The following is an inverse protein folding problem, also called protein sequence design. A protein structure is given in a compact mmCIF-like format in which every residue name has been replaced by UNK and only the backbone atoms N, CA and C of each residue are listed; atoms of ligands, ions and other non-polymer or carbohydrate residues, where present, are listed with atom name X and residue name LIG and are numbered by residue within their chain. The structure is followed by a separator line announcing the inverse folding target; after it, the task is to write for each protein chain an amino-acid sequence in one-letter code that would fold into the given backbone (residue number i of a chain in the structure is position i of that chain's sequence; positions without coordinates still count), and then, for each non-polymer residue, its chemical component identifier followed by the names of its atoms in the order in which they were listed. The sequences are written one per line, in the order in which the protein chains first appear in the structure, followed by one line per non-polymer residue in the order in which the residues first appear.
data_IF_522344332490
#
_entry.id   IF_522344332490
#
_cell.length_a   1.000
_cell.length_b   1.000
_cell.length_c   1.000
_cell.angle_alpha   90.00
_cell.angle_beta   90.00
_cell.angle_gamma   90.00
#
_symmetry.space_group_name_H-M   'P 1'
#
loop_
_entity.id
_entity.type
_entity.pdbx_description
1 polymer ?
#
# COMPACT_ATOMS: atom_id res chain seq x y z
N UNK A 1 -15.16 -4.55 8.72
CA UNK A 1 -14.35 -5.39 9.77
C UNK A 1 -15.08 -6.81 9.99
N UNK A 2 -15.06 -7.95 9.58
CA UNK A 2 -16.10 -8.96 9.17
C UNK A 2 -16.39 -10.32 10.35
N UNK A 3 -17.45 -9.93 10.81
CA UNK A 3 -18.14 -11.06 11.68
C UNK A 3 -18.59 -12.42 10.70
N UNK A 4 -18.61 -11.65 9.48
CA UNK A 4 -19.47 -12.72 8.25
C UNK A 4 -19.01 -13.26 7.23
N UNK A 5 -17.40 -13.34 6.95
CA UNK A 5 -17.03 -13.81 5.72
C UNK A 5 -15.58 -13.44 5.34
N UNK A 6 -14.83 -14.02 4.62
CA UNK A 6 -13.38 -13.45 3.78
C UNK A 6 -13.81 -11.95 3.16
N UNK A 7 -12.69 -11.27 3.10
CA UNK A 7 -13.28 -9.98 2.56
C UNK A 7 -12.30 -10.15 1.70
N UNK A 8 -12.54 -9.57 0.41
CA UNK A 8 -11.62 -9.41 -0.60
C UNK A 8 -10.48 -8.35 -0.92
N UNK A 9 -9.55 -8.62 -0.96
CA UNK A 9 -7.95 -7.76 -0.99
C UNK A 9 -8.64 -6.80 -1.68
N UNK A 10 -8.20 -5.79 -1.14
CA UNK A 10 -7.60 -4.28 -2.05
C UNK A 10 -6.46 -4.54 -3.49
N UNK A 11 -6.65 -4.55 -4.76
CA UNK A 11 -5.81 -4.48 -5.39
C UNK A 11 -4.45 -3.53 -5.13
N UNK A 12 -3.45 -3.59 -5.05
CA UNK A 12 -2.35 -3.40 -4.88
C UNK A 12 -1.46 -2.34 -5.61
N UNK A 13 -1.64 -1.17 -4.82
CA UNK A 13 -0.97 0.18 -5.49
C UNK A 13 0.47 -0.11 -6.48
N UNK A 14 0.87 -0.21 -8.00
CA UNK A 14 1.75 -0.18 -8.47
C UNK A 14 2.76 1.08 -8.35
N UNK A 15 4.12 1.38 -7.92
CA UNK A 15 4.80 2.40 -8.07
C UNK A 15 4.89 2.99 -8.73
N UNK A 16 5.48 4.41 -8.88
CA UNK A 16 5.21 5.52 -10.52
C UNK A 16 7.03 5.09 -11.01
N UNK A 17 8.11 5.19 -9.62
CA UNK A 17 9.10 5.17 -10.34
C UNK A 17 9.61 3.95 -10.75
N UNK A 18 9.38 2.75 -10.06
CA UNK A 18 10.17 1.39 -9.95
C UNK A 18 8.91 0.55 -11.31
N UNK A 19 8.03 1.06 -11.39
CA UNK A 19 6.79 0.28 -12.06
C UNK A 19 5.89 -1.35 -11.31
N UNK A 20 6.64 -0.92 -9.66
CA UNK A 20 7.07 -1.93 -9.13
C UNK A 20 5.67 -2.43 -8.05
N UNK A 21 4.81 -3.35 -7.97
CA UNK A 21 3.99 -3.17 -7.46
C UNK A 21 4.34 -3.51 -5.33
N UNK A 22 5.32 -4.24 -5.70
CA UNK A 22 6.56 -4.81 -4.26
C UNK A 22 6.48 -3.64 -3.58
N UNK A 23 6.70 -2.57 -4.06
CA UNK A 23 8.36 -1.13 -3.84
C UNK A 23 6.42 -0.32 -3.39
N UNK A 24 5.37 -0.38 -3.91
CA UNK A 24 4.23 0.55 -3.69
C UNK A 24 3.51 -0.41 -2.40
N UNK A 25 3.61 -1.80 -2.37
CA UNK A 25 3.20 -2.68 -1.03
C UNK A 25 4.30 -1.61 0.22
N UNK A 26 5.38 -1.73 -0.03
CA UNK A 26 6.42 -1.33 0.85
C UNK A 26 6.14 -0.38 1.34
N UNK A 27 6.46 1.16 0.65
CA UNK A 27 6.44 1.97 0.67
C UNK A 27 4.58 2.18 1.67
N UNK A 28 3.56 1.84 1.17
CA UNK A 28 2.03 1.92 1.90
C UNK A 28 2.04 1.40 3.14
N UNK A 29 3.64 0.49 3.59
CA UNK A 29 3.61 -0.13 5.03
C UNK A 29 4.27 0.60 5.74
N UNK A 30 5.17 1.54 5.06
CA UNK A 30 6.62 2.00 5.95
C UNK A 30 6.04 3.96 6.05
N UNK A 31 4.89 3.98 5.52
CA UNK A 31 3.94 5.14 5.50
C UNK A 31 3.14 5.47 7.21
N UNK A 32 4.10 6.40 7.60
CA UNK A 32 3.60 7.11 9.35
C UNK A 32 2.37 7.99 8.82
N UNK A 33 1.23 8.15 9.69
CA UNK A 33 0.57 9.24 9.97
C UNK A 33 -0.22 9.33 8.67
N UNK A 34 -0.27 8.95 7.21
CA UNK A 34 -0.60 8.87 5.94
C UNK A 34 0.05 9.51 5.11
N UNK A 35 1.29 9.98 5.67
CA UNK A 35 2.30 10.82 5.04
C UNK A 35 3.11 10.16 3.29
N UNK A 36 2.26 10.18 2.87
CA UNK A 36 3.23 9.34 1.55
C UNK A 36 4.37 9.77 0.85
N UNK A 37 4.28 11.50 0.61
CA UNK A 37 5.47 12.02 0.76
C UNK A 37 6.66 11.33 1.35
N UNK A 38 6.93 11.38 2.59
CA UNK A 38 7.49 11.62 3.65
C UNK A 38 8.10 9.70 3.19
N UNK A 39 7.39 8.72 2.74
CA UNK A 39 7.71 7.44 2.75
C UNK A 39 8.07 6.73 1.54
N UNK A 40 8.25 7.72 0.25
CA UNK A 40 8.73 7.97 -0.95
C UNK A 40 10.12 7.95 -1.10
N UNK A 41 10.57 9.16 0.10
CA UNK A 41 11.54 9.74 -0.07
C UNK A 41 12.79 8.80 0.29
#
# INVERSE_FOLDING_TARGET
MPRKGAVARRPGAVDQVFANQTVGRLINKVMTRGKKSTAER
#
